data_IF_917198430933
#
_entry.id   IF_917198430933
#
_cell.length_a   1.000
_cell.length_b   1.000
_cell.length_c   1.000
_cell.angle_alpha   90.00
_cell.angle_beta   90.00
_cell.angle_gamma   90.00
#
_symmetry.space_group_name_H-M   'P 1'
#
loop_
_entity.id
_entity.type
_entity.pdbx_description
1 polymer ?
#
# COMPACT_ATOMS: atom_id res chain seq x y z
N UNK A 1 15.92 -4.86 8.01
CA UNK A 1 14.48 -3.48 9.06
C UNK A 1 13.67 -2.86 7.68
N UNK A 2 12.05 -2.98 8.14
CA UNK A 2 11.15 -2.64 7.24
C UNK A 2 11.25 -1.50 6.66
N UNK A 3 11.80 -0.61 7.83
CA UNK A 3 11.29 0.62 7.59
C UNK A 3 13.15 1.63 7.55
N UNK A 4 13.08 2.70 6.64
CA UNK A 4 14.49 3.34 7.11
C UNK A 4 14.13 4.97 7.60
N UNK A 5 13.35 5.32 7.54
CA UNK A 5 12.69 6.37 7.82
C UNK A 5 10.89 6.47 8.01
N UNK A 6 10.65 7.19 9.31
CA UNK A 6 9.30 7.52 9.53
C UNK A 6 9.11 8.71 9.88
N UNK A 7 8.14 9.19 9.06
CA UNK A 7 7.67 10.35 8.71
C UNK A 7 6.75 11.20 9.78
N UNK A 8 6.40 11.79 10.23
CA UNK A 8 5.07 12.34 11.14
C UNK A 8 4.66 13.41 9.62
N UNK A 9 3.28 13.12 9.40
CA UNK A 9 2.85 13.97 8.60
C UNK A 9 1.39 15.05 9.74
N UNK A 10 0.87 16.07 8.84
CA UNK A 10 0.42 16.78 9.35
C UNK A 10 -1.23 16.37 9.41
N UNK A 11 -1.35 15.49 8.40
CA UNK A 11 -2.66 14.63 8.40
C UNK A 11 -2.75 13.93 7.37
N UNK A 12 -3.57 13.12 7.14
CA UNK A 12 -3.91 12.14 6.46
C UNK A 12 -3.47 12.28 4.96
N UNK A 13 -4.25 13.50 4.16
CA UNK A 13 -3.66 14.44 2.88
C UNK A 13 -2.38 14.26 3.05
N UNK A 14 -1.32 14.69 3.78
CA UNK A 14 -0.33 15.07 3.70
C UNK A 14 0.62 13.48 3.72
N UNK A 15 -0.27 12.84 4.80
CA UNK A 15 0.75 11.65 4.51
C UNK A 15 0.64 10.36 3.77
N UNK A 16 -0.83 10.36 3.04
CA UNK A 16 -1.00 9.67 2.09
C UNK A 16 -0.07 10.14 0.26
N UNK A 17 -0.04 11.77 0.12
CA UNK A 17 1.00 12.29 -0.51
C UNK A 17 2.30 12.19 -1.03
N UNK A 18 2.96 12.21 0.48
CA UNK A 18 3.87 12.12 0.70
C UNK A 18 4.63 10.38 0.70
N UNK A 19 3.65 9.56 0.49
CA UNK A 19 4.46 8.37 0.84
C UNK A 19 3.83 7.95 -0.73
N UNK A 20 3.22 9.17 -1.66
CA UNK A 20 3.10 8.79 -2.99
C UNK A 20 4.28 8.93 -3.64
N UNK A 21 4.91 10.67 -3.40
CA UNK A 21 6.02 11.42 -3.91
C UNK A 21 6.92 10.42 -3.31
N UNK A 22 7.34 9.53 -2.70
CA UNK A 22 8.42 8.74 -2.22
C UNK A 22 8.34 7.37 -2.89
N UNK A 23 7.27 6.82 -3.04
CA UNK A 23 6.87 5.84 -3.99
C UNK A 23 7.54 5.96 -5.62
N UNK A 24 6.75 6.95 -6.03
CA UNK A 24 7.17 7.67 -7.32
C UNK A 24 9.26 7.81 -7.43
N UNK A 25 9.25 7.92 -6.70
CA UNK A 25 11.35 7.86 -6.73
C UNK A 25 12.19 6.35 -6.58
N UNK A 26 10.76 5.47 -6.51
CA UNK A 26 11.24 3.82 -6.39
C UNK A 26 11.89 3.51 -5.03
N UNK A 27 11.26 4.11 -4.03
CA UNK A 27 11.33 4.11 -2.83
C UNK A 27 9.50 2.73 -2.19
N UNK A 28 10.48 2.19 -1.67
CA UNK A 28 8.76 1.31 -0.76
C UNK A 28 8.13 1.86 0.33
N UNK A 29 7.23 2.29 0.44
CA UNK A 29 6.12 3.54 1.07
C UNK A 29 5.25 3.05 1.17
N UNK A 30 4.41 3.66 2.30
CA UNK A 30 2.93 3.33 3.02
C UNK A 30 3.16 3.90 3.85
N UNK A 31 1.71 4.05 3.75
CA UNK A 31 0.75 5.19 5.01
C UNK A 31 -0.30 4.35 5.80
N UNK A 32 -0.45 4.62 7.43
CA UNK A 32 -1.41 4.12 7.69
C UNK A 32 -2.09 5.08 8.30
N UNK A 33 -3.74 4.71 8.51
CA UNK A 33 -4.81 5.50 8.88
C UNK A 33 -5.83 4.51 9.76
N UNK A 34 -7.21 5.37 10.24
CA UNK A 34 -8.01 4.55 10.62
C UNK A 34 -9.30 5.19 10.40
N UNK A 35 -10.28 4.66 10.22
CA UNK A 35 -11.73 5.45 9.87
C UNK A 35 -11.44 6.40 9.32
N UNK A 36 -11.77 7.50 9.76
CA UNK A 36 -12.27 8.68 8.52
C UNK A 36 -11.17 8.73 7.56
N UNK A 37 -10.00 8.92 8.40
CA UNK A 37 -8.65 9.17 7.73
C UNK A 37 -8.53 8.66 5.69
N UNK A 38 -9.24 7.13 6.08
CA UNK A 38 -9.36 6.82 4.40
C UNK A 38 -10.63 7.43 3.38
N UNK A 39 -10.80 8.10 4.02
CA UNK A 39 -11.59 9.14 3.00
C UNK A 39 -11.25 10.00 2.92
N UNK A 40 -10.28 10.90 3.24
CA UNK A 40 -9.40 12.45 3.10
C UNK A 40 -8.04 11.70 1.83
N UNK A 41 -7.87 10.18 2.14
CA UNK A 41 -7.16 10.15 0.88
C UNK A 41 -7.71 9.48 -0.32
N UNK A 42 -8.88 9.51 -0.43
CA UNK A 42 -9.60 8.69 -1.62
C UNK A 42 -9.66 9.53 -2.86
N UNK A 43 -9.10 10.73 -3.45
CA UNK A 43 -8.54 11.32 -4.43
C UNK A 43 -7.60 10.85 -5.25
N UNK A 44 -5.93 10.51 -3.80
CA UNK A 44 -5.08 10.29 -3.84
C UNK A 44 -4.89 8.73 -4.65
N UNK A 45 -5.83 8.06 -4.05
CA UNK A 45 -5.86 6.68 -4.56
C UNK A 45 -6.21 6.55 -6.18
N UNK A 46 -7.07 6.86 -6.57
CA UNK A 46 -7.38 7.47 -7.83
C UNK A 46 -5.88 7.83 -8.43
N UNK A 47 -5.20 8.54 -8.23
CA UNK A 47 -4.05 8.83 -8.40
C UNK A 47 -2.88 7.63 -8.86
N UNK A 48 -3.02 7.61 -7.79
CA UNK A 48 -1.94 6.09 -7.55
C UNK A 48 -2.09 5.35 -8.51
N UNK A 49 -3.20 4.36 -8.53
CA UNK A 49 -3.56 3.92 -10.06
C UNK A 49 -3.17 4.52 -11.45
N UNK A 50 -3.61 5.76 -11.32
CA UNK A 50 -3.49 6.23 -12.77
C UNK A 50 -1.88 6.46 -13.04
N UNK A 51 -0.99 6.84 -12.40
CA UNK A 51 0.23 6.65 -12.12
C UNK A 51 0.67 5.47 -12.03
N UNK A 52 0.19 4.46 -11.92
CA UNK A 52 1.25 2.75 -12.15
C UNK A 52 1.78 2.83 -10.70
N UNK A 53 1.76 3.57 -9.90
CA UNK A 53 2.51 3.79 -8.41
C UNK A 53 2.32 2.78 -7.53
N UNK A 54 3.10 2.34 -6.90
CA UNK A 54 3.27 0.50 -5.92
C UNK A 54 3.58 1.71 -4.88
N UNK A 55 1.90 1.49 -3.92
CA UNK A 55 1.73 2.01 -2.35
C UNK A 55 1.23 1.41 -1.96
N UNK A 56 1.23 0.75 -0.83
CA UNK A 56 0.94 0.25 0.52
C UNK A 56 0.11 1.28 1.60
N UNK A 57 -1.36 0.60 1.27
CA UNK A 57 -1.85 1.70 2.90
C UNK A 57 -2.85 0.65 3.57
N UNK A 58 -2.54 1.03 4.70
CA UNK A 58 -2.83 0.25 6.03
C UNK A 58 -4.47 1.29 6.74
N UNK A 59 -5.48 0.26 6.74
CA UNK A 59 -6.17 0.71 7.20
C UNK A 59 -7.11 0.16 8.29
N UNK A 60 -6.80 0.65 9.68
CA UNK A 60 -7.45 -0.10 11.29
C UNK A 60 -9.13 0.16 11.53
N UNK A 61 -9.70 -0.45 10.43
CA UNK A 61 -11.35 0.44 10.66
C UNK A 61 -11.53 0.69 12.10
N UNK A 62 -12.75 1.02 12.25
CA UNK A 62 -12.92 1.79 13.16
C UNK A 62 -14.85 2.25 13.03
N UNK A 63 -15.28 2.41 14.00
CA UNK A 63 -17.20 2.23 13.81
C UNK A 63 -17.58 4.13 12.96
N UNK A 64 -17.55 4.07 12.36
CA UNK A 64 -18.57 5.39 11.37
C UNK A 64 -20.09 5.94 12.18
N UNK A 65 -20.75 6.49 11.38
CA UNK A 65 -20.13 7.51 10.08
C UNK A 65 -19.01 8.76 10.29
N UNK A 66 -18.17 9.38 9.71
CA UNK A 66 -17.98 10.80 9.70
C UNK A 66 -16.52 10.23 10.90
N UNK A 67 -16.45 11.00 12.20
CA UNK A 67 -15.41 11.18 13.19
C UNK A 67 -15.99 9.46 13.71
N UNK A 68 -16.93 9.34 13.57
CA UNK A 68 -17.41 7.75 14.45
C UNK A 68 -16.99 7.89 15.97
N UNK A 69 -16.75 6.45 16.44
CA UNK A 69 -16.24 6.47 17.68
C UNK A 69 -15.15 5.33 17.76
N UNK A 70 -14.12 6.84 17.64
CA UNK A 70 -12.21 6.42 18.00
C UNK A 70 -12.41 4.74 18.47
N UNK A 71 -12.90 4.25 19.72
CA UNK A 71 -12.80 3.02 20.33
C UNK A 71 -13.51 2.20 19.88
N UNK A 72 -14.27 1.71 18.84
CA UNK A 72 -15.49 0.86 18.81
C UNK A 72 -14.55 0.42 17.49
N UNK A 73 -14.89 -0.91 17.40
CA UNK A 73 -14.44 -1.95 16.45
C UNK A 73 -15.58 -2.16 15.69
N UNK A 74 -15.57 -1.87 14.34
CA UNK A 74 -15.76 -2.22 12.81
C UNK A 74 -15.36 -2.21 11.57
N UNK A 75 -16.02 -2.94 10.81
CA UNK A 75 -15.27 -3.14 9.44
C UNK A 75 -16.51 -2.71 8.23
N UNK A 76 -16.84 -1.84 8.39
CA UNK A 76 -17.38 -0.90 7.20
C UNK A 76 -17.09 -0.27 6.20
N UNK A 77 -15.56 -0.30 6.07
CA UNK A 77 -14.65 0.67 5.54
C UNK A 77 -14.35 -0.31 4.11
N UNK A 78 -14.59 -1.48 4.38
CA UNK A 78 -14.24 -2.55 3.41
C UNK A 78 -15.13 -2.20 1.93
N UNK A 79 -16.16 -1.58 1.57
CA UNK A 79 -16.65 -1.09 0.43
C UNK A 79 -15.87 0.05 -0.06
N UNK A 80 -15.04 0.44 0.48
CA UNK A 80 -14.42 2.36 0.36
C UNK A 80 -13.06 1.94 -0.04
N UNK A 81 -12.41 0.38 0.66
CA UNK A 81 -11.29 -0.09 0.51
C UNK A 81 -11.19 -0.63 -0.94
N UNK A 82 -12.48 -1.15 -1.27
CA UNK A 82 -12.47 -1.91 -2.90
C UNK A 82 -13.04 -1.30 -3.83
N UNK A 83 -13.65 0.09 -3.44
CA UNK A 83 -14.43 1.04 -4.67
C UNK A 83 -14.25 1.72 -4.55
N UNK A 84 -13.81 2.66 -3.40
CA UNK A 84 -14.04 4.14 -3.26
C UNK A 84 -12.79 4.83 -3.81
N UNK A 85 -12.95 6.22 -4.65
CA UNK A 85 -12.16 6.71 -5.73
C UNK A 85 -13.28 7.07 -6.98
N UNK A 86 -13.06 8.17 -7.39
CA UNK A 86 -13.35 8.69 -8.65
C UNK A 86 -13.02 7.33 -10.22
N UNK A 87 -13.55 7.10 -11.13
CA UNK A 87 -13.41 6.46 -12.10
C UNK A 87 -13.38 4.63 -11.74
N UNK A 88 -12.69 4.21 -12.61
CA UNK A 88 -11.95 2.55 -12.03
C UNK A 88 -10.88 2.76 -11.77
N UNK A 89 -10.41 2.11 -10.24
CA UNK A 89 -8.94 1.74 -9.82
C UNK A 89 -8.58 1.23 -9.78
N UNK A 90 -8.16 -0.36 -10.07
CA UNK A 90 -7.62 -1.09 -9.83
C UNK A 90 -6.69 -1.27 -8.23
N UNK A 91 -6.73 -2.57 -7.64
CA UNK A 91 -6.03 -2.34 -6.20
C UNK A 91 -6.26 -4.04 -5.73
N UNK A 92 -5.56 -4.44 -4.61
CA UNK A 92 -5.79 -5.63 -4.20
C UNK A 92 -6.03 -5.03 -2.33
N UNK A 93 -6.58 -6.04 -1.66
CA UNK A 93 -6.64 -5.46 -0.26
C UNK A 93 -6.42 -6.86 0.29
N UNK A 94 -5.76 -7.06 1.25
CA UNK A 94 -5.18 -7.83 1.79
C UNK A 94 -5.92 -7.78 3.58
N UNK A 95 -6.45 -8.83 4.14
CA UNK A 95 -7.01 -8.92 5.31
C UNK A 95 -6.37 -9.63 6.26
N UNK A 96 -5.15 -9.32 7.02
CA UNK A 96 -4.81 -9.91 8.35
C UNK A 96 -5.83 -10.35 9.21
N UNK A 97 -6.11 -11.33 10.20
CA UNK A 97 -6.50 -11.51 11.29
C UNK A 97 -6.07 -11.80 12.17
N UNK A 98 -4.38 -12.34 12.08
CA UNK A 98 -3.72 -12.06 13.72
C UNK A 98 -2.33 -11.19 13.15
N UNK A 99 -2.04 -11.09 14.98
CA UNK A 99 -0.56 -9.94 14.73
C UNK A 99 0.27 -10.93 14.06
N UNK A 100 0.98 -12.13 13.88
CA UNK A 100 1.65 -12.87 12.82
C UNK A 100 1.09 -12.29 11.39
N UNK A 101 0.01 -12.71 11.17
CA UNK A 101 -0.87 -12.44 9.69
C UNK A 101 -0.11 -10.97 9.23
N UNK A 102 -0.53 -9.80 10.69
CA UNK A 102 0.13 -8.80 10.34
C UNK A 102 1.50 -8.52 9.59
N UNK A 103 2.56 -9.32 9.68
CA UNK A 103 3.94 -9.00 9.55
C UNK A 103 4.27 -9.47 8.22
N UNK A 104 3.67 -10.34 8.00
CA UNK A 104 3.51 -11.33 6.41
C UNK A 104 2.71 -11.18 5.48
N UNK A 105 1.24 -10.36 5.59
CA UNK A 105 0.86 -9.55 4.37
C UNK A 105 1.10 -8.17 4.10
N UNK A 106 1.78 -7.54 5.17
CA UNK A 106 2.57 -6.58 5.58
C UNK A 106 3.54 -6.25 3.96
N UNK A 107 4.21 -7.69 4.19
CA UNK A 107 5.38 -7.82 2.97
C UNK A 107 4.69 -8.45 1.78
N UNK A 108 3.47 -8.96 2.27
CA UNK A 108 2.84 -9.40 0.33
C UNK A 108 2.70 -7.95 0.02
N UNK A 109 2.11 -7.28 0.46
CA UNK A 109 1.20 -5.90 0.06
C UNK A 109 2.59 -5.17 -0.98
N UNK A 110 3.58 -5.01 -0.16
CA UNK A 110 4.48 -4.30 -0.36
C UNK A 110 5.36 -5.22 -2.53
N UNK A 111 5.45 -6.69 -2.17
CA UNK A 111 5.40 -7.51 -3.22
C UNK A 111 4.32 -7.27 -4.07
N UNK A 112 3.60 -7.18 -3.91
CA UNK A 112 2.63 -7.25 -4.95
C UNK A 112 2.12 -5.55 -5.67
N UNK A 113 2.31 -4.89 -4.91
CA UNK A 113 2.14 -3.63 -5.19
C UNK A 113 3.36 -3.01 -5.99
N UNK A 114 4.59 -3.50 -5.85
CA UNK A 114 5.48 -2.92 -7.10
C UNK A 114 5.64 -4.07 -7.98
N UNK A 115 5.11 -5.57 -8.06
CA UNK A 115 4.38 -6.48 -9.04
C UNK A 115 4.03 -6.22 -10.04
N UNK A 116 2.63 -5.33 -9.59
CA UNK A 116 1.24 -5.17 -10.19
C UNK A 116 1.55 -3.26 -10.25
N UNK A 117 2.65 -2.45 -9.72
CA UNK A 117 2.26 -1.17 -10.05
C UNK A 117 0.98 -0.50 -9.17
N UNK A 118 0.45 -1.04 -8.49
CA UNK A 118 -1.18 -0.71 -8.00
C UNK A 118 -1.36 -0.53 -6.48
N UNK A 119 -1.81 0.06 -6.04
CA UNK A 119 -2.32 0.59 -4.67
C UNK A 119 -2.50 -0.95 -3.89
N UNK A 120 -1.85 -1.47 -2.81
CA UNK A 120 -2.38 -2.46 -1.59
C UNK A 120 -2.84 -2.13 -0.73
N UNK A 121 -4.03 -2.39 -0.39
CA UNK A 121 -4.50 -2.04 1.08
C UNK A 121 -4.30 -3.10 2.21
N UNK A 122 -4.18 -3.03 3.32
CA UNK A 122 -4.16 -3.47 4.55
C UNK A 122 -5.09 -3.45 5.20
N UNK A 123 -6.52 -4.54 5.44
CA UNK A 123 -7.56 -3.97 5.94
C UNK A 123 -7.85 -4.72 7.38
N UNK A 124 -7.27 -4.34 8.12
CA UNK A 124 -7.26 -4.39 9.33
C UNK A 124 -8.62 -3.96 10.17
N UNK A 125 -9.07 -4.20 11.75
CA UNK A 125 -9.88 -3.19 12.52
C UNK A 125 -8.90 -3.19 13.81
N UNK A 126 -10.09 -1.91 14.60
CA UNK A 126 -9.50 -1.69 16.03
C UNK A 126 -9.16 -3.17 16.77
N UNK A 127 -9.80 -3.90 16.79
CA UNK A 127 -9.75 -4.95 17.73
C UNK A 127 -8.14 -5.73 17.36
N UNK A 128 -7.85 -6.03 15.82
CA UNK A 128 -6.34 -6.22 16.06
C UNK A 128 -6.20 -5.71 15.94
N UNK A 129 -5.71 -4.49 15.98
CA UNK A 129 -4.62 -2.84 16.05
C UNK A 129 -4.47 -2.76 17.48
N UNK A 130 -5.22 -3.35 18.64
CA UNK A 130 -4.89 -3.16 20.13
C UNK A 130 -4.81 -4.37 20.75
N UNK A 131 -4.98 -5.25 20.16
CA UNK A 131 -4.63 -6.88 20.22
C UNK A 131 -3.03 -7.15 20.54
N UNK A 132 -2.83 -7.53 22.02
CA UNK A 132 -1.53 -8.13 22.21
C UNK A 132 -1.45 -9.74 22.18
N UNK A 133 -0.95 -10.24 21.60
CA UNK A 133 -0.86 -11.53 21.62
C UNK A 133 0.94 -12.15 21.54
N UNK A 134 1.18 -13.35 22.23
CA UNK A 134 2.27 -14.02 21.95
C UNK A 134 2.95 -14.52 20.90
N UNK A 135 3.62 -14.15 20.24
CA UNK A 135 3.80 -15.03 18.64
C UNK A 135 5.51 -15.73 19.23
N UNK A 136 5.43 -16.59 18.60
CA UNK A 136 6.74 -16.96 18.33
C UNK A 136 7.93 -15.94 17.49
N UNK A 137 8.78 -16.03 17.86
CA UNK A 137 10.12 -15.67 17.11
C UNK A 137 9.92 -15.49 15.83
N UNK A 138 9.95 -17.42 15.23
CA UNK A 138 10.22 -17.55 13.93
C UNK A 138 8.88 -17.34 13.14
N UNK A 139 7.51 -16.77 14.08
CA UNK A 139 6.96 -16.65 12.92
C UNK A 139 6.96 -14.97 12.42
N UNK A 140 7.55 -14.47 13.13
CA UNK A 140 8.35 -13.15 12.95
C UNK A 140 9.72 -12.81 12.14
N UNK A 141 10.03 -14.22 11.99
CA UNK A 141 11.79 -14.06 11.43
C UNK A 141 11.63 -13.52 10.01
N UNK A 142 12.40 -11.91 9.52
CA UNK A 142 12.72 -11.85 8.17
C UNK A 142 13.73 -12.26 7.20
N UNK A 143 14.31 -13.44 8.10
CA UNK A 143 14.77 -14.45 7.07
C UNK A 143 14.61 -15.13 5.63
N UNK A 144 13.37 -15.54 6.31
CA UNK A 144 12.67 -16.55 5.59
C UNK A 144 11.62 -15.44 4.22
N UNK A 145 11.96 -14.05 4.12
CA UNK A 145 11.19 -13.00 3.75
C UNK A 145 11.48 -12.75 2.46
N UNK A 146 10.90 -13.42 0.92
CA UNK A 146 11.45 -12.94 -0.12
C UNK A 146 11.05 -11.63 -0.48
N UNK A 147 11.42 -10.87 -1.24
CA UNK A 147 11.59 -9.30 -1.63
C UNK A 147 11.48 -9.63 -3.04
N UNK A 148 10.53 -9.24 -3.78
CA UNK A 148 9.98 -8.80 -4.62
C UNK A 148 9.72 -7.78 -4.93
N UNK A 149 10.57 -6.66 -6.00
CA UNK A 149 10.77 -5.50 -6.78
C UNK A 149 10.38 -5.11 -7.81
N UNK A 150 9.19 -6.08 -8.54
CA UNK A 150 9.07 -6.17 -9.71
C UNK A 150 10.08 -6.23 -10.77
N UNK A 151 9.49 -6.06 -12.06
CA UNK A 151 10.62 -6.01 -13.02
C UNK A 151 11.50 -4.61 -12.87
N UNK A 152 12.74 -4.96 -12.65
CA UNK A 152 13.60 -3.79 -12.77
C UNK A 152 14.23 -3.81 -13.88
N UNK A 153 14.63 -2.50 -14.21
CA UNK A 153 15.20 -1.97 -15.38
C UNK A 153 16.17 -1.07 -15.02
N UNK A 154 17.82 -1.68 -15.13
CA UNK A 154 18.91 -1.01 -14.63
C UNK A 154 19.66 -1.00 -15.91
N UNK A 155 21.25 -0.02 -15.60
CA UNK A 155 22.20 0.04 -16.22
C UNK A 155 21.81 0.33 -18.14
N UNK A 156 22.40 -0.31 -18.89
CA UNK A 156 22.42 -0.49 -20.23
C UNK A 156 20.69 -0.77 -20.92
N UNK A 157 19.96 -1.10 -20.19
CA UNK A 157 18.50 -1.86 -20.46
C UNK A 157 18.45 -1.10 -20.78
N UNK A 158 17.88 0.00 -19.68
CA UNK A 158 17.25 1.54 -19.85
C UNK A 158 17.06 1.99 -21.55
N UNK A 159 17.68 1.96 -22.05
CA UNK A 159 17.85 2.19 -23.98
C UNK A 159 17.26 1.65 -23.95
N UNK A 160 16.30 0.34 -23.95
CA UNK A 160 15.70 -0.61 -25.03
C UNK A 160 14.63 -0.53 -24.71
N UNK A 161 14.25 0.35 -23.48
CA UNK A 161 12.68 0.50 -22.83
C UNK A 161 12.55 2.23 -22.96
N UNK A 162 13.34 2.68 -24.24
CA UNK A 162 12.91 4.26 -24.86
C UNK A 162 12.27 4.24 -26.07
N UNK A 163 11.24 4.82 -26.49
CA UNK A 163 10.71 4.89 -27.48
C UNK A 163 11.27 5.99 -28.60
N UNK A 164 11.15 5.74 -30.30
CA UNK A 164 11.34 6.13 -31.24
C UNK A 164 12.11 7.77 -31.01
N UNK A 165 11.53 8.53 -29.76
CA UNK A 165 11.85 9.75 -29.27
C UNK A 165 12.86 9.75 -28.52
N UNK A 166 13.66 8.95 -27.88
CA UNK A 166 14.51 8.45 -26.77
C UNK A 166 14.15 8.65 -25.83
N UNK A 167 12.70 8.87 -25.53
CA UNK A 167 11.59 8.92 -24.51
C UNK A 167 11.96 7.39 -23.46
N UNK A 168 12.14 7.49 -22.04
CA UNK A 168 11.46 6.11 -21.22
C UNK A 168 10.41 6.14 -21.50
N UNK A 169 9.86 4.63 -21.32
CA UNK A 169 8.42 4.32 -21.19
C UNK A 169 7.74 3.84 -20.05
N UNK A 170 7.80 3.91 -18.51
CA UNK A 170 7.56 3.32 -18.06
C UNK A 170 6.54 2.12 -17.83
N UNK A 171 5.51 2.74 -18.80
CA UNK A 171 4.24 2.46 -19.06
C UNK A 171 3.90 1.16 -20.30
N UNK A 172 5.15 0.84 -20.07
CA UNK A 172 5.51 -0.05 -21.70
C UNK A 172 4.42 -1.41 -21.67
N UNK A 173 3.25 -2.05 -22.29
CA UNK A 173 2.92 -3.20 -22.18
C UNK A 173 4.19 -4.19 -22.66
N UNK A 174 4.42 -5.28 -21.29
CA UNK A 174 5.56 -6.00 -21.56
C UNK A 174 4.23 -7.77 -21.74
N UNK A 175 5.13 -8.81 -22.39
CA UNK A 175 4.80 -9.74 -22.90
C UNK A 175 3.34 -10.69 -21.74
N UNK A 176 4.34 -10.71 -20.66
CA UNK A 176 3.55 -11.04 -19.33
C UNK A 176 2.60 -10.46 -18.59
N UNK A 177 2.05 -8.83 -19.29
CA UNK A 177 1.40 -7.84 -18.89
C UNK A 177 1.55 -7.46 -17.32
N UNK A 178 3.20 -7.64 -16.75
CA UNK A 178 3.77 -6.97 -16.04
C UNK A 178 4.61 -5.99 -15.85
#
# INVERSE_FOLDING_TARGET
>A
MLFRSVVQAEDELAAVTMALGAARTGLRAMTATSGPGIDLMAETFGLVSQTETPLVICNMMRAGPSSGMATKQEQSDLTMMLHGSHGESPRFVLAPTTVSECFHRTVEAFNLAEKYQLPVYLAGDLSLAVTEQTVRPEELDPSDVEIHRGKLIEGDAVGEWTNERDQFTPHAVTEDGI
#
